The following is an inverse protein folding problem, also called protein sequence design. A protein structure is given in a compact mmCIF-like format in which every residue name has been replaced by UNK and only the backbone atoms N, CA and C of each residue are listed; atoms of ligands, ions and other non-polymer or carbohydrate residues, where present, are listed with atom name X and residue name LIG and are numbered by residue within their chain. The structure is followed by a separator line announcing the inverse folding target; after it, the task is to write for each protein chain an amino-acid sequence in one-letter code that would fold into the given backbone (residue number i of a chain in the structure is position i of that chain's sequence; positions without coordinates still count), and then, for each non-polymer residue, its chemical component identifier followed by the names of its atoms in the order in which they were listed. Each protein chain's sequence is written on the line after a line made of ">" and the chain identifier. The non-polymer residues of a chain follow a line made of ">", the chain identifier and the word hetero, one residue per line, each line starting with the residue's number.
data_IF_598060214320
#
_entry.id   IF_598060214320
#
_cell.length_a   1.000
_cell.length_b   1.000
_cell.length_c   1.000
_cell.angle_alpha   90.00
_cell.angle_beta   90.00
_cell.angle_gamma   90.00
#
_symmetry.space_group_name_H-M   'P 1'
#
loop_
_entity.id
_entity.type
_entity.pdbx_description
1 polymer ?
#
# COMPACT_ATOMS: atom_id res chain seq x y z
N UNK A 1 16.05 -15.24 3.72
CA UNK A 1 15.51 -14.57 5.03
C UNK A 1 14.55 -13.59 4.81
N UNK A 2 14.09 -13.08 5.61
CA UNK A 2 12.36 -12.30 5.95
C UNK A 2 12.88 -10.72 6.08
N UNK A 3 13.87 -10.44 6.79
CA UNK A 3 14.81 -9.33 6.93
C UNK A 3 13.62 -8.15 8.38
N UNK A 4 12.94 -8.51 9.28
CA UNK A 4 12.42 -8.25 10.17
C UNK A 4 13.38 -8.28 11.44
N UNK A 5 13.62 -6.92 11.57
CA UNK A 5 14.56 -7.16 13.04
C UNK A 5 13.91 -7.72 14.27
N UNK A 6 14.87 -8.34 15.42
CA UNK A 6 13.77 -8.81 16.42
C UNK A 6 12.62 -10.45 15.72
N UNK A 7 13.10 -10.52 14.79
CA UNK A 7 12.27 -11.88 14.58
C UNK A 7 12.97 -12.78 14.18
N UNK A 8 14.30 -11.86 12.72
CA UNK A 8 14.34 -12.80 11.87
C UNK A 8 16.05 -12.32 11.44
N UNK A 9 16.61 -11.64 12.23
CA UNK A 9 17.89 -11.47 12.77
C UNK A 9 18.20 -9.82 13.75
N UNK A 10 19.29 -9.65 14.37
CA UNK A 10 18.63 -8.41 15.42
C UNK A 10 19.12 -7.14 14.96
N UNK A 11 18.84 -6.76 13.68
CA UNK A 11 19.11 -5.58 13.09
C UNK A 11 20.71 -5.16 12.66
N UNK A 12 20.93 -4.59 11.90
CA UNK A 12 22.46 -4.31 11.45
C UNK A 12 22.52 -2.79 12.06
N UNK A 13 23.85 -2.97 12.78
CA UNK A 13 24.24 -1.81 13.55
C UNK A 13 24.79 -0.79 12.75
N UNK A 14 25.21 0.59 12.97
CA UNK A 14 26.01 1.84 12.18
C UNK A 14 27.18 0.96 12.19
N UNK A 15 27.30 1.74 10.73
CA UNK A 15 29.02 0.70 9.84
C UNK A 15 29.04 -0.52 9.78
N UNK A 16 28.01 -1.10 10.05
CA UNK A 16 28.14 -2.79 10.16
C UNK A 16 27.25 -2.98 8.28
N UNK A 17 28.12 -4.42 7.86
CA UNK A 17 27.06 -4.93 6.88
C UNK A 17 26.64 -6.58 7.69
N UNK A 18 25.55 -6.61 6.79
CA UNK A 18 24.64 -7.75 6.77
C UNK A 18 24.40 -8.11 5.08
N UNK A 19 24.23 -9.68 4.62
CA UNK A 19 24.08 -9.82 3.13
C UNK A 19 23.13 -11.06 3.67
N UNK A 20 22.23 -10.21 2.37
CA UNK A 20 20.94 -10.97 2.14
C UNK A 20 21.19 -12.32 1.45
N UNK A 21 20.68 -13.49 1.89
CA UNK A 21 20.94 -14.30 0.60
C UNK A 21 19.41 -15.36 1.00
N UNK A 22 19.04 -15.49 -0.24
CA UNK A 22 17.74 -16.41 -0.62
C UNK A 22 17.96 -16.80 -1.53
N UNK A 23 16.92 -17.76 -1.76
CA UNK A 23 17.03 -18.40 -3.71
C UNK A 23 15.71 -17.75 -4.17
N UNK A 24 15.74 -17.74 -5.36
CA UNK A 24 14.71 -16.95 -6.03
C UNK A 24 13.79 -18.44 -6.71
N UNK A 25 12.29 -18.75 -6.68
CA UNK A 25 11.81 -19.85 -7.01
C UNK A 25 10.72 -19.15 -8.19
N UNK A 26 10.65 -17.89 -8.30
CA UNK A 26 8.98 -17.09 -8.69
C UNK A 26 9.48 -16.27 -9.33
N UNK A 27 8.83 -16.32 -10.56
CA UNK A 27 9.17 -14.56 -11.42
C UNK A 27 8.05 -13.88 -10.96
N UNK A 28 8.43 -12.26 -11.69
CA UNK A 28 7.24 -11.49 -11.16
C UNK A 28 8.06 -10.06 -10.73
N UNK A 29 6.93 -8.93 -10.51
CA UNK A 29 7.33 -7.85 -9.99
C UNK A 29 6.63 -7.56 -8.34
N UNK A 30 7.91 -7.60 -7.38
CA UNK A 30 8.37 -7.70 -5.96
C UNK A 30 9.12 -6.05 -5.83
N UNK A 31 9.05 -6.04 -4.26
CA UNK A 31 9.63 -4.88 -3.68
C UNK A 31 10.76 -5.18 -2.67
N UNK A 32 11.45 -4.49 -2.10
CA UNK A 32 11.69 -4.73 -0.68
C UNK A 32 11.59 -3.00 -0.24
N UNK A 33 11.80 -3.25 1.35
CA UNK A 33 11.65 -2.00 2.12
C UNK A 33 12.31 -2.44 3.49
N UNK A 34 12.47 -1.36 3.84
CA UNK A 34 13.16 -1.03 5.59
C UNK A 34 12.40 -1.70 6.28
N UNK A 35 12.36 -3.22 7.27
CA UNK A 35 11.57 -3.21 8.43
C UNK A 35 11.92 -3.06 9.56
N UNK A 36 13.13 -1.62 9.37
CA UNK A 36 13.41 -1.14 10.66
C UNK A 36 12.56 0.13 10.88
N UNK A 37 12.20 0.20 11.76
CA UNK A 37 11.08 1.59 12.47
C UNK A 37 10.60 2.29 11.90
N UNK A 38 10.69 3.47 11.02
CA UNK A 38 10.05 4.19 10.47
C UNK A 38 10.46 4.52 9.23
N UNK A 39 11.56 3.79 8.55
CA UNK A 39 12.57 3.90 7.77
C UNK A 39 12.03 3.92 6.37
N UNK A 40 11.34 2.98 6.09
CA UNK A 40 10.28 2.86 5.02
C UNK A 40 9.31 4.36 4.43
N UNK A 41 8.91 4.61 5.24
CA UNK A 41 8.35 6.27 5.60
C UNK A 41 9.49 7.35 5.19
N UNK A 42 10.86 6.95 5.25
CA UNK A 42 12.02 7.99 4.78
C UNK A 42 12.22 7.79 3.53
N UNK A 43 12.01 6.83 2.37
CA UNK A 43 12.29 6.55 1.32
C UNK A 43 13.05 5.10 0.78
N UNK A 44 13.34 4.16 2.67
CA UNK A 44 14.14 2.74 2.50
C UNK A 44 13.61 1.97 1.89
N UNK A 45 13.46 2.06 0.55
CA UNK A 45 12.22 0.79 -0.09
C UNK A 45 12.38 1.14 -1.50
N UNK A 46 12.31 0.22 -2.97
CA UNK A 46 12.86 -0.16 -4.45
C UNK A 46 12.21 -1.20 -4.79
N UNK A 47 11.90 -1.38 -5.97
CA UNK A 47 11.60 -2.46 -6.86
C UNK A 47 12.77 -3.62 -6.83
N UNK A 48 11.61 -4.66 -7.35
CA UNK A 48 12.39 -5.71 -7.52
C UNK A 48 11.35 -6.73 -8.32
N UNK A 49 12.28 -6.50 -9.64
CA UNK A 49 11.87 -7.37 -10.92
C UNK A 49 12.54 -8.50 -11.11
N UNK A 50 12.27 -9.90 -11.23
CA UNK A 50 12.07 -11.06 -11.34
C UNK A 50 11.76 -11.67 -12.58
N UNK A 51 12.72 -11.58 -13.74
CA UNK A 51 12.10 -12.53 -14.79
C UNK A 51 11.61 -13.46 -14.90
N UNK A 52 10.58 -14.07 -15.75
CA UNK A 52 10.86 -15.84 -16.43
C UNK A 52 11.65 -16.08 -16.51
N UNK A 53 11.88 -17.56 -16.31
CA UNK A 53 12.98 -18.45 -16.65
C UNK A 53 12.47 -18.69 -18.19
N UNK A 54 11.36 -19.05 -18.60
CA UNK A 54 10.88 -19.22 -19.88
C UNK A 54 10.12 -17.79 -20.36
N UNK A 55 10.39 -17.55 -21.63
CA UNK A 55 9.39 -16.45 -22.74
C UNK A 55 8.19 -16.35 -22.02
N UNK A 56 7.50 -15.24 -21.43
CA UNK A 56 6.41 -15.03 -21.08
C UNK A 56 5.12 -15.35 -22.45
N UNK A 57 3.70 -15.68 -22.53
CA UNK A 57 3.12 -16.11 -23.11
C UNK A 57 2.68 -14.63 -24.28
N UNK A 58 3.05 -13.67 -24.22
CA UNK A 58 2.91 -12.59 -24.86
C UNK A 58 4.02 -11.88 -25.04
N UNK A 59 3.50 -10.68 -25.88
CA UNK A 59 4.92 -9.90 -26.34
C UNK A 59 4.78 -7.95 -25.92
N UNK A 60 5.69 -7.41 -25.15
CA UNK A 60 5.65 -6.21 -25.32
C UNK A 60 6.96 -5.06 -25.36
N UNK A 61 6.65 -3.87 -26.25
CA UNK A 61 7.84 -3.53 -26.70
C UNK A 61 8.65 -2.49 -26.23
N UNK A 62 7.72 -2.35 -24.53
CA UNK A 62 8.66 -1.64 -23.49
C UNK A 62 7.92 -2.08 -22.30
N UNK A 63 9.05 -2.28 -21.26
CA UNK A 63 8.69 -2.08 -20.07
C UNK A 63 9.19 -1.07 -19.04
N UNK A 64 7.95 -0.16 -17.68
CA UNK A 64 8.06 0.32 -17.09
C UNK A 64 7.87 -0.28 -15.94
N UNK A 65 8.49 0.06 -14.49
CA UNK A 65 8.08 0.12 -13.67
C UNK A 65 7.90 1.42 -12.72
N UNK A 66 6.71 1.09 -11.98
CA UNK A 66 5.94 2.31 -12.07
C UNK A 66 5.64 2.17 -10.39
N UNK A 67 6.41 2.33 -9.12
CA UNK A 67 6.09 2.66 -7.88
C UNK A 67 5.42 3.60 -7.12
N UNK A 68 4.27 3.49 -6.34
CA UNK A 68 3.09 4.53 -5.86
C UNK A 68 3.83 4.54 -4.32
N UNK A 69 4.02 5.60 -4.04
CA UNK A 69 3.85 5.93 -2.37
C UNK A 69 3.57 7.52 -1.97
N UNK A 70 2.95 7.53 -0.66
CA UNK A 70 2.57 8.62 -0.09
C UNK A 70 4.00 9.79 0.00
N UNK A 71 3.83 10.89 0.42
CA UNK A 71 5.00 11.48 0.89
C UNK A 71 4.68 12.29 1.51
N UNK A 72 5.02 12.81 3.01
CA UNK A 72 4.85 13.66 3.85
C UNK A 72 6.29 14.36 4.42
N UNK A 73 6.40 15.98 4.61
CA UNK A 73 7.55 16.32 5.04
C UNK A 73 7.36 16.38 6.68
N UNK A 74 6.58 15.94 7.51
CA UNK A 74 6.48 15.60 8.91
C UNK A 74 7.40 14.56 9.30
N UNK A 75 8.05 15.04 10.32
CA UNK A 75 8.34 13.76 10.98
C UNK A 75 7.80 12.27 11.40
N UNK A 76 7.97 11.48 10.54
CA UNK A 76 7.63 9.75 10.69
C UNK A 76 6.57 9.37 12.13
N UNK A 77 7.77 9.78 13.22
CA UNK A 77 6.89 9.52 14.86
C UNK A 77 5.90 10.48 14.85
N UNK A 78 6.08 11.43 14.56
CA UNK A 78 5.21 12.87 15.11
C UNK A 78 3.88 12.34 14.49
N UNK A 79 3.76 11.91 12.84
CA UNK A 79 3.21 11.35 12.08
C UNK A 79 2.20 10.19 12.72
N UNK A 80 3.07 9.24 12.78
CA UNK A 80 2.40 7.96 13.78
C UNK A 80 1.96 8.51 15.01
N UNK A 81 2.43 8.96 15.96
CA UNK A 81 1.75 9.30 17.30
C UNK A 81 0.30 10.58 16.79
N UNK A 82 0.23 11.45 16.03
CA UNK A 82 -1.44 11.57 15.56
C UNK A 82 -1.88 10.48 14.97
N UNK A 83 -1.89 9.81 13.63
CA UNK A 83 -2.41 8.63 13.26
C UNK A 83 -2.84 7.75 14.67
N UNK A 84 -2.18 7.59 15.48
CA UNK A 84 -2.68 6.80 16.72
C UNK A 84 -3.71 7.32 18.01
N UNK A 85 -3.50 8.89 17.97
CA UNK A 85 -4.79 9.24 18.59
C UNK A 85 -5.83 9.40 17.76
N UNK A 86 -5.53 9.44 16.57
CA UNK A 86 -6.64 10.05 15.51
C UNK A 86 -6.72 9.63 14.15
N UNK A 87 -6.74 8.53 13.66
CA UNK A 87 -6.70 8.24 12.55
C UNK A 87 -7.23 8.90 11.43
N UNK A 88 -8.42 9.47 11.54
CA UNK A 88 -8.61 10.43 10.91
C UNK A 88 -8.56 11.90 10.51
N UNK A 89 -7.45 12.15 11.33
CA UNK A 89 -6.47 13.63 11.60
C UNK A 89 -6.60 13.99 10.05
N UNK A 90 -6.49 13.29 9.07
CA UNK A 90 -5.54 13.43 7.57
C UNK A 90 -6.71 13.28 6.62
N UNK A 91 -8.18 13.14 6.79
CA UNK A 91 -9.32 12.58 6.28
C UNK A 91 -10.19 13.60 5.87
N UNK A 92 -9.90 14.81 5.14
CA UNK A 92 -10.35 15.91 4.52
C UNK A 92 -12.17 15.34 3.65
N UNK A 93 -11.59 14.42 3.35
CA UNK A 93 -13.39 13.47 2.91
C UNK A 93 -14.46 13.10 3.82
N UNK A 94 -14.35 13.61 5.07
CA UNK A 94 -15.38 13.08 5.45
C UNK A 94 -17.06 13.11 5.02
N UNK A 95 -17.71 12.41 5.07
CA UNK A 95 -19.51 13.01 5.03
C UNK A 95 -19.43 13.73 6.06
N UNK A 96 -20.06 15.03 5.88
CA UNK A 96 -21.12 16.35 6.49
C UNK A 96 -22.00 15.41 7.21
N UNK A 97 -22.71 15.54 8.21
CA UNK A 97 -23.95 15.70 8.68
C UNK A 97 -25.13 15.62 7.14
N UNK A 98 -24.78 16.95 7.25
CA UNK A 98 -25.85 16.88 5.76
C UNK A 98 -25.81 16.50 4.71
N UNK A 99 -24.30 15.83 4.37
CA UNK A 99 -24.39 14.92 3.34
C UNK A 99 -24.60 13.55 3.45
N UNK A 100 -24.40 12.85 4.95
CA UNK A 100 -25.18 11.86 5.01
C UNK A 100 -27.03 12.07 4.99
N UNK A 101 -27.36 12.25 5.42
CA UNK A 101 -29.14 12.89 5.35
C UNK A 101 -29.48 13.28 3.79
N UNK A 102 -28.74 13.87 3.15
CA UNK A 102 -28.84 13.67 1.55
C UNK A 102 -28.72 12.68 1.19
N UNK A 103 -27.85 12.04 1.25
CA UNK A 103 -27.50 10.26 0.81
C UNK A 103 -28.34 9.70 1.21
N UNK A 104 -28.70 9.67 2.41
CA UNK A 104 -29.96 8.34 2.79
C UNK A 104 -30.83 8.94 2.25
N UNK A 105 -31.28 10.04 1.73
CA UNK A 105 -32.74 10.88 1.19
C UNK A 105 -32.53 10.54 -0.45
N UNK A 106 -31.27 10.36 -1.15
CA UNK A 106 -31.05 9.92 -2.30
C UNK A 106 -31.14 8.53 -2.64
N UNK A 107 -30.49 7.91 -1.69
CA UNK A 107 -30.28 6.35 -1.85
C UNK A 107 -31.46 5.26 -1.33
N UNK A 108 -32.43 5.94 -0.54
CA UNK A 108 -33.62 5.73 0.18
C UNK A 108 -34.75 6.14 -1.28
N UNK A 109 -34.41 6.95 -1.99
CA UNK A 109 -35.27 7.24 -3.19
C UNK A 109 -34.94 6.13 -4.02
N UNK A 110 -33.98 5.99 -4.42
CA UNK A 110 -33.56 5.21 -5.62
C UNK A 110 -34.01 3.71 -5.59
N UNK A 111 -33.99 3.06 -3.92
CA UNK A 111 -34.52 1.54 -3.60
C UNK A 111 -35.99 1.49 -4.09
N UNK A 112 -36.53 2.93 -4.01
CA UNK A 112 -38.18 2.49 -4.48
C UNK A 112 -38.60 2.29 -5.87
N UNK A 113 -37.59 2.84 -6.58
CA UNK A 113 -38.22 2.71 -7.92
C UNK A 113 -37.69 1.06 -8.98
N UNK A 114 -37.09 -0.02 -8.25
CA UNK A 114 -37.13 -1.28 -8.89
C UNK A 114 -38.55 -1.89 -8.30
N UNK A 115 -39.67 -2.13 -8.63
CA UNK A 115 -40.52 -3.42 -9.27
C UNK A 115 -41.80 -2.41 -9.75
N UNK A 116 -41.68 -2.26 -11.27
CA UNK A 116 -42.83 -2.99 -12.05
C UNK A 116 -42.74 -2.95 -13.61
N UNK A 117 -42.01 -3.62 -14.01
CA UNK A 117 -42.58 -4.42 -15.52
C UNK A 117 -43.08 -5.92 -15.60
N UNK A 118 -44.10 -5.83 -15.51
CA UNK A 118 -45.09 -6.82 -16.01
C UNK A 118 -43.99 -7.84 -16.84
N UNK A 119 -44.10 -9.07 -16.61
CA UNK A 119 -43.70 -10.33 -18.20
C UNK A 119 -45.15 -10.39 -18.63
N UNK A 120 -45.14 -10.42 -20.25
CA UNK A 120 -45.97 -10.64 -20.99
C UNK A 120 -45.83 -10.96 -21.91
#
# INVERSE_FOLDING_TARGET
>A
MDGVPGLSFMGIEPDDTYVYTFKVKQNGTYWYHSHSGLQEQEGVYGAIIIDAREPEPFAYDREHVVMLSDWTDENPHSLLKKLKKQSDYYNFNKPTVGSFFRDVNYQGAVSHHCRSENVG
#
